data_IF_715474960955
#
_entry.id   IF_715474960955
#
_cell.length_a   1.000
_cell.length_b   1.000
_cell.length_c   1.000
_cell.angle_alpha   90.00
_cell.angle_beta   90.00
_cell.angle_gamma   90.00
#
_symmetry.space_group_name_H-M   'P 1'
#
loop_
_entity.id
_entity.type
_entity.pdbx_description
1 polymer ?
#
# COMPACT_ATOMS: atom_id res chain seq x y z
N UNK A 1 7.84 6.00 -10.63
CA UNK A 1 7.64 4.41 -11.16
C UNK A 1 8.78 3.81 -10.85
N UNK A 2 8.38 2.42 -10.09
CA UNK A 2 8.89 1.78 -9.23
C UNK A 2 9.31 0.58 -10.49
N UNK A 3 10.26 -0.03 -10.15
CA UNK A 3 10.93 -1.05 -11.63
C UNK A 3 11.29 -2.32 -10.38
N UNK A 4 10.73 -3.44 -10.23
CA UNK A 4 11.68 -4.70 -9.91
C UNK A 4 12.22 -5.44 -11.18
N UNK A 5 13.70 -5.85 -10.72
CA UNK A 5 14.21 -6.68 -12.24
C UNK A 5 15.09 -7.71 -11.19
N UNK A 6 14.18 -9.31 -11.47
CA UNK A 6 14.70 -10.54 -10.96
C UNK A 6 14.42 -10.63 -9.59
N UNK A 7 13.84 -9.94 -8.92
CA UNK A 7 14.17 -9.57 -7.19
C UNK A 7 13.81 -11.31 -6.77
N UNK A 8 14.87 -11.75 -6.24
CA UNK A 8 14.81 -12.86 -5.41
C UNK A 8 15.15 -12.59 -4.08
N UNK A 9 14.65 -13.30 -2.81
CA UNK A 9 14.47 -13.13 -1.49
C UNK A 9 14.23 -14.78 -1.03
N UNK A 10 14.94 -14.99 -0.07
CA UNK A 10 14.91 -16.25 0.57
C UNK A 10 15.49 -16.20 2.16
N UNK A 11 14.78 -16.86 3.30
CA UNK A 11 14.40 -16.70 4.44
C UNK A 11 14.69 -18.26 4.74
N UNK A 12 15.92 -18.33 5.11
CA UNK A 12 16.29 -19.84 5.10
C UNK A 12 16.06 -20.61 4.21
N UNK A 13 15.01 -21.73 3.92
CA UNK A 13 15.38 -22.34 3.13
C UNK A 13 13.65 -22.59 2.24
N UNK A 14 13.01 -21.09 2.97
CA UNK A 14 11.74 -20.49 2.43
C UNK A 14 12.41 -19.70 1.34
N UNK A 15 11.94 -19.62 0.32
CA UNK A 15 12.03 -18.50 -1.09
C UNK A 15 10.82 -17.82 -0.95
N UNK A 16 11.01 -16.52 -0.67
CA UNK A 16 9.90 -15.96 -0.48
C UNK A 16 9.79 -14.44 -1.76
N UNK A 17 10.57 -14.85 -2.28
CA UNK A 17 10.12 -14.13 -3.52
C UNK A 17 11.64 -15.10 -4.71
N UNK A 18 11.09 -15.35 -6.34
CA UNK A 18 11.86 -16.28 -6.81
C UNK A 18 11.36 -15.42 -8.28
N UNK A 19 12.89 -14.49 -8.39
CA UNK A 19 12.72 -13.81 -9.86
C UNK A 19 12.04 -13.02 -10.03
N UNK A 20 11.07 -12.38 -9.52
CA UNK A 20 10.18 -11.45 -9.47
C UNK A 20 10.57 -9.96 -10.45
N UNK A 21 9.89 -9.69 -11.42
CA UNK A 21 10.12 -8.83 -12.46
C UNK A 21 8.90 -8.23 -12.45
N UNK A 22 8.62 -6.69 -12.39
CA UNK A 22 7.57 -5.90 -12.25
C UNK A 22 8.06 -4.53 -13.03
N UNK A 23 7.14 -3.68 -13.35
CA UNK A 23 6.98 -2.06 -13.50
C UNK A 23 5.58 -1.58 -13.12
N UNK A 24 5.71 -0.85 -12.17
CA UNK A 24 4.73 0.07 -11.66
C UNK A 24 4.87 1.66 -12.05
N UNK A 25 4.10 2.06 -12.60
CA UNK A 25 4.13 3.63 -13.15
C UNK A 25 3.42 4.77 -12.61
N UNK A 26 3.34 5.83 -12.50
CA UNK A 26 2.49 7.26 -12.29
C UNK A 26 1.35 6.97 -13.05
N UNK A 27 0.27 7.41 -12.19
CA UNK A 27 -1.47 7.43 -12.41
C UNK A 27 -1.89 5.80 -12.49
N UNK A 28 -0.77 4.66 -11.92
CA UNK A 28 -1.93 3.32 -11.49
C UNK A 28 -2.46 2.93 -10.55
N UNK A 29 -3.14 2.51 -10.53
CA UNK A 29 -3.92 2.04 -9.02
C UNK A 29 -3.74 0.83 -9.34
N UNK A 30 -2.76 0.02 -8.38
CA UNK A 30 -2.62 -2.08 -8.65
C UNK A 30 -3.21 -2.28 -7.62
N UNK A 31 -3.75 -3.61 -7.64
CA UNK A 31 -4.14 -4.35 -6.78
C UNK A 31 -2.52 -5.60 -6.81
N UNK A 32 -2.20 -5.47 -5.34
CA UNK A 32 -1.08 -6.93 -5.39
C UNK A 32 -1.75 -7.92 -4.70
N UNK A 33 -2.32 -8.98 -5.43
CA UNK A 33 -2.90 -10.01 -5.24
C UNK A 33 -2.01 -11.56 -5.23
N UNK A 34 -2.91 -12.76 -4.11
CA UNK A 34 -2.03 -13.92 -4.20
C UNK A 34 -2.48 -14.49 -2.90
N UNK A 35 -2.63 -15.89 -2.91
CA UNK A 35 -2.65 -16.86 -1.20
C UNK A 35 -1.95 -16.34 -0.29
N UNK A 36 -2.31 -16.68 1.24
CA UNK A 36 -0.83 -16.41 2.13
C UNK A 36 -0.06 -17.16 1.90
N UNK A 37 0.99 -16.48 2.10
CA UNK A 37 2.83 -16.85 1.55
C UNK A 37 3.09 -17.08 0.69
N UNK A 38 1.85 -15.90 -0.45
CA UNK A 38 2.51 -15.61 -2.09
C UNK A 38 3.93 -14.96 -1.98
N UNK A 39 4.35 -14.08 -1.31
CA UNK A 39 5.64 -13.37 -1.25
C UNK A 39 4.85 -11.56 -1.08
N UNK A 40 3.53 -11.27 -1.16
CA UNK A 40 2.94 -9.75 -0.95
C UNK A 40 3.58 -9.29 -0.11
N UNK A 41 3.88 -9.38 0.88
CA UNK A 41 4.45 -8.45 2.63
C UNK A 41 6.14 -8.66 2.00
N UNK A 42 6.36 -9.48 1.46
CA UNK A 42 8.11 -9.77 1.41
C UNK A 42 8.51 -8.46 0.29
N UNK A 43 7.07 -8.56 -0.87
CA UNK A 43 7.56 -7.90 -1.95
C UNK A 43 7.16 -5.97 -1.21
N UNK A 44 6.54 -5.66 -0.54
CA UNK A 44 6.17 -4.73 -0.10
C UNK A 44 7.25 -3.87 0.40
N UNK A 45 8.04 -5.07 1.74
CA UNK A 45 8.97 -4.65 2.53
C UNK A 45 10.20 -4.25 1.58
N UNK A 46 10.67 -4.91 0.44
CA UNK A 46 11.34 -5.04 -0.05
C UNK A 46 11.25 -3.49 -1.16
N UNK A 47 9.95 -3.16 -1.38
CA UNK A 47 9.89 -1.53 -1.87
C UNK A 47 10.24 -0.94 -0.66
N UNK A 48 9.97 -1.10 0.38
CA UNK A 48 10.07 0.05 1.52
C UNK A 48 11.83 -0.03 1.95
N UNK A 49 12.48 -0.96 1.28
CA UNK A 49 13.64 -1.50 1.67
C UNK A 49 13.89 -1.78 2.96
N UNK A 50 13.10 -2.03 3.89
CA UNK A 50 13.05 -2.73 5.16
C UNK A 50 13.63 -4.24 5.04
N UNK A 51 13.10 -4.98 4.02
CA UNK A 51 13.90 -6.13 3.16
C UNK A 51 14.96 -5.89 1.85
N UNK A 52 16.19 -6.72 2.52
CA UNK A 52 17.02 -6.24 1.32
C UNK A 52 17.13 -7.81 0.43
N UNK A 53 16.96 -7.86 -1.46
CA UNK A 53 16.51 -8.91 -2.05
C UNK A 53 18.04 -9.47 -1.71
N UNK A 54 18.03 -10.79 -2.38
CA UNK A 54 19.53 -11.76 -1.73
C UNK A 54 20.12 -11.18 -3.23
N UNK A 55 18.88 -10.79 -4.53
CA UNK A 55 19.72 -10.77 -6.31
C UNK A 55 18.60 -10.18 -6.66
N UNK A 56 18.69 -9.88 -7.47
CA UNK A 56 18.00 -8.72 -8.23
C UNK A 56 18.27 -7.16 -7.58
N UNK A 57 17.45 -6.23 -8.51
CA UNK A 57 17.75 -5.14 -7.81
C UNK A 57 15.90 -4.04 -7.81
N UNK A 58 15.94 -3.22 -6.89
CA UNK A 58 14.57 -2.60 -7.32
C UNK A 58 15.36 -1.30 -7.66
N UNK A 59 14.53 -0.42 -8.66
CA UNK A 59 14.85 0.92 -8.82
C UNK A 59 13.45 2.21 -8.34
N UNK A 60 13.47 3.31 -7.94
CA UNK A 60 12.60 4.69 -7.64
C UNK A 60 12.97 5.41 -8.56
N UNK A 61 12.05 5.79 -9.45
CA UNK A 61 12.62 7.11 -10.33
C UNK A 61 13.95 6.79 -11.28
N UNK A 62 14.09 5.75 -11.62
CA UNK A 62 15.46 5.17 -12.18
C UNK A 62 16.95 4.98 -11.33
N UNK A 63 16.40 5.09 -9.65
CA UNK A 63 17.60 4.87 -8.90
C UNK A 63 17.35 3.78 -7.94
N UNK A 64 18.40 3.10 -8.14
CA UNK A 64 18.78 1.85 -7.32
C UNK A 64 18.27 2.44 -5.79
N UNK A 65 17.28 1.61 -5.10
CA UNK A 65 17.04 1.73 -3.45
C UNK A 65 17.96 1.12 -2.45
N UNK A 66 19.00 -0.10 -2.97
CA UNK A 66 19.90 -0.27 -1.73
C UNK A 66 20.39 0.19 -1.26
N UNK A 67 20.68 0.40 -0.12
CA UNK A 67 21.35 2.03 0.79
C UNK A 67 20.67 3.03 0.91
N UNK A 68 19.81 3.55 0.02
CA UNK A 68 19.05 4.53 0.22
C UNK A 68 17.93 4.37 0.84
N UNK A 69 17.81 5.98 0.96
CA UNK A 69 16.75 5.90 2.40
C UNK A 69 15.89 6.82 1.83
N UNK A 70 16.36 7.89 0.98
CA UNK A 70 15.89 9.33 0.32
C UNK A 70 14.52 8.71 -0.17
N UNK A 71 14.42 8.12 -1.14
CA UNK A 71 13.57 7.82 -1.53
C UNK A 71 12.33 7.52 -0.85
N UNK A 72 12.01 7.23 0.49
CA UNK A 72 10.67 6.88 1.13
C UNK A 72 10.17 8.32 1.88
N UNK A 73 10.57 9.25 1.50
CA UNK A 73 10.10 10.35 1.45
C UNK A 73 8.72 10.85 0.66
N UNK A 74 9.19 9.99 -0.72
CA UNK A 74 7.94 10.18 -1.55
C UNK A 74 6.82 8.75 -1.69
N UNK A 75 7.22 8.22 -0.32
CA UNK A 75 6.18 7.22 -0.34
C UNK A 75 5.30 7.20 0.90
N UNK A 76 4.07 7.08 0.67
CA UNK A 76 3.27 7.10 1.86
C UNK A 76 2.76 5.56 2.00
N UNK A 77 3.14 5.08 3.52
CA UNK A 77 3.06 3.27 3.96
C UNK A 77 1.68 3.11 4.69
N UNK A 78 0.90 2.40 4.56
CA UNK A 78 -0.44 2.13 5.73
C UNK A 78 -0.16 0.55 5.41
N UNK A 79 0.52 0.18 6.78
CA UNK A 79 0.89 -1.11 6.97
C UNK A 79 -0.85 -1.77 7.42
N UNK A 80 -0.79 -2.96 7.15
CA UNK A 80 -2.15 -3.70 7.65
C UNK A 80 -2.33 -3.32 9.37
N UNK A 81 -1.65 -3.72 9.89
CA UNK A 81 -1.59 -3.09 11.78
C UNK A 81 -0.43 -1.94 11.92
N UNK A 82 -1.28 -0.98 11.75
CA UNK A 82 -0.43 0.10 12.57
C UNK A 82 0.01 0.12 13.86
N UNK A 83 1.62 0.01 13.98
CA UNK A 83 2.15 0.29 15.38
C UNK A 83 2.60 1.67 15.67
N UNK A 84 2.30 1.88 16.84
CA UNK A 84 2.88 3.46 17.32
C UNK A 84 3.25 3.15 18.54
N UNK A 85 3.79 4.51 19.42
CA UNK A 85 4.47 4.18 20.48
C UNK A 85 2.94 4.42 21.79
N UNK A 86 2.38 3.52 22.10
CA UNK A 86 1.43 3.23 23.03
C UNK A 86 0.99 4.27 24.09
N UNK A 87 2.12 4.93 24.45
CA UNK A 87 1.80 6.00 26.04
C UNK A 87 1.73 7.33 24.82
N UNK A 88 1.79 7.54 23.32
CA UNK A 88 1.76 8.75 22.87
C UNK A 88 0.49 8.77 22.44
N UNK A 89 -0.08 10.48 22.68
CA UNK A 89 -1.69 10.83 22.18
C UNK A 89 -1.43 10.64 20.28
N UNK A 90 -2.36 11.09 19.83
CA UNK A 90 -2.75 10.73 18.28
C UNK A 90 -2.04 12.25 17.72
N UNK A 91 -2.35 13.15 19.01
CA UNK A 91 -1.53 14.71 18.55
C UNK A 91 0.09 14.88 18.37
N UNK A 92 0.82 13.82 19.59
CA UNK A 92 1.60 13.61 19.83
C UNK A 92 2.76 12.39 18.47
N UNK A 93 1.83 11.78 18.14
CA UNK A 93 2.29 10.80 17.06
C UNK A 93 2.50 11.81 15.72
N UNK A 94 1.22 12.34 15.17
CA UNK A 94 1.27 13.24 14.21
C UNK A 94 2.34 14.47 14.67
N UNK A 95 2.65 15.03 15.71
CA UNK A 95 3.48 16.41 15.24
C UNK A 95 5.42 15.22 15.43
N UNK A 96 5.36 14.26 15.89
CA UNK A 96 6.77 13.28 15.64
C UNK A 96 6.26 13.30 14.08
N UNK A 97 5.96 12.62 14.12
CA UNK A 97 5.46 12.39 12.02
C UNK A 97 5.83 13.81 10.99
N UNK A 98 5.04 14.92 11.86
CA UNK A 98 6.09 16.05 11.06
C UNK A 98 6.95 16.73 11.47
N UNK A 99 7.55 16.33 12.53
CA UNK A 99 9.18 16.93 13.03
C UNK A 99 10.23 15.98 12.60
N UNK A 100 9.78 14.79 12.20
CA UNK A 100 10.94 13.75 11.11
C UNK A 100 10.80 14.22 9.85
N UNK A 101 9.54 14.89 9.44
CA UNK A 101 9.87 15.19 8.03
C UNK A 101 9.85 16.93 7.74
N UNK A 102 10.32 17.08 8.74
CA UNK A 102 9.73 18.98 8.50
C UNK A 102 10.83 19.39 7.24
N UNK A 103 12.69 18.82 7.01
CA UNK A 103 13.05 19.50 6.43
C UNK A 103 12.71 19.16 4.56
N UNK A 104 11.65 17.90 4.50
CA UNK A 104 10.40 18.19 3.22
C UNK A 104 9.67 19.33 3.00
N UNK A 105 9.32 20.16 2.81
CA UNK A 105 8.81 21.26 2.60
C UNK A 105 7.73 21.03 2.44
N UNK A 106 6.99 20.20 2.43
CA UNK A 106 5.59 19.80 1.64
C UNK A 106 4.26 20.44 1.94
N UNK A 107 3.40 20.54 1.70
CA UNK A 107 1.91 20.86 1.92
C UNK A 107 1.82 19.50 2.81
N UNK A 108 0.45 19.72 4.12
CA UNK A 108 0.46 18.63 4.92
C UNK A 108 -1.08 19.23 4.60
N UNK A 109 -1.36 17.05 4.52
CA UNK A 109 -2.88 17.15 3.72
C UNK A 109 -2.85 16.53 5.17
N UNK A 110 -4.02 17.20 5.67
CA UNK A 110 -4.87 16.60 6.76
C UNK A 110 -6.13 16.71 6.49
N UNK A 111 -7.04 16.25 4.99
CA UNK A 111 -8.09 15.47 4.44
C UNK A 111 -8.60 14.36 5.58
N UNK A 112 -7.80 13.55 5.54
CA UNK A 112 -8.43 12.69 5.92
C UNK A 112 -8.09 12.29 8.08
N UNK A 113 -7.55 12.80 8.29
CA UNK A 113 -7.14 13.47 9.60
C UNK A 113 -8.99 14.22 10.34
N UNK A 114 -9.04 14.88 9.58
CA UNK A 114 -10.53 16.25 9.69
C UNK A 114 -11.62 14.93 9.31
N UNK A 115 -12.38 14.44 8.08
CA UNK A 115 -12.79 13.66 7.68
C UNK A 115 -13.16 12.37 8.72
N UNK A 116 -12.01 12.20 9.36
CA UNK A 116 -12.32 10.88 10.62
C UNK A 116 -12.59 11.14 11.53
N UNK A 117 -12.30 12.86 12.06
CA UNK A 117 -12.84 13.62 13.15
C UNK A 117 -11.67 13.22 14.28
N UNK A 118 -10.50 12.99 14.01
CA UNK A 118 -9.10 12.29 14.68
C UNK A 118 -8.87 14.15 15.72
N UNK A 119 -9.35 14.71 14.95
CA UNK A 119 -9.15 16.09 15.80
C UNK A 119 -9.66 16.09 17.43
N UNK A 120 -10.91 16.02 17.27
CA UNK A 120 -11.76 15.42 18.38
C UNK A 120 -11.27 14.58 19.87
N UNK A 121 -10.54 13.47 19.26
CA UNK A 121 -9.78 12.51 19.92
C UNK A 121 -8.43 12.49 20.12
N UNK A 122 -8.05 14.00 19.95
CA UNK A 122 -6.24 13.58 19.49
C UNK A 122 -5.63 13.85 20.67
N UNK A 123 -5.97 13.98 21.89
CA UNK A 123 -5.36 13.87 23.30
C UNK A 123 -5.27 12.46 23.80
N UNK A 124 -6.06 11.54 23.16
CA UNK A 124 -5.89 9.97 23.45
C UNK A 124 -4.85 8.80 23.27
N UNK A 125 -4.56 8.60 24.09
CA UNK A 125 -3.56 7.32 23.96
C UNK A 125 -3.71 6.28 22.78
N UNK A 126 -2.42 6.21 22.39
CA UNK A 126 -2.62 5.29 21.14
C UNK A 126 -3.06 3.76 21.78
N UNK A 127 -2.50 3.39 22.59
CA UNK A 127 -2.54 1.87 23.79
C UNK A 127 -4.30 2.47 23.82
N UNK A 128 -5.42 3.20 23.58
CA UNK A 128 -6.53 3.35 24.33
C UNK A 128 -7.40 3.30 23.12
N UNK A 129 -6.80 3.23 21.86
CA UNK A 129 -7.67 3.23 20.79
C UNK A 129 -8.09 2.07 20.10
N UNK A 130 -9.34 1.82 19.65
CA UNK A 130 -9.77 0.78 18.81
C UNK A 130 -9.16 0.08 17.81
N UNK A 131 -9.04 -1.06 16.92
CA UNK A 131 -8.25 -1.38 15.68
C UNK A 131 -8.68 -0.18 14.64
N UNK A 132 -10.11 -0.07 14.56
CA UNK A 132 -10.41 0.82 13.51
C UNK A 132 -10.21 2.54 13.60
N UNK A 133 -10.38 2.84 15.12
CA UNK A 133 -9.70 4.15 14.97
C UNK A 133 -7.96 4.09 14.80
N UNK A 134 -6.88 3.38 15.39
CA UNK A 134 -6.21 3.02 14.82
C UNK A 134 -5.87 2.91 13.67
N UNK A 135 -6.17 2.25 12.73
CA UNK A 135 -6.13 2.32 11.18
C UNK A 135 -6.51 3.13 10.36
N UNK A 136 -7.74 4.49 11.13
CA UNK A 136 -7.92 5.93 10.70
C UNK A 136 -6.88 6.77 10.70
N UNK A 137 -5.37 6.37 12.34
CA UNK A 137 -4.71 6.96 12.41
C UNK A 137 -3.81 7.04 11.39
N UNK A 138 -3.66 5.60 10.92
CA UNK A 138 -2.81 5.21 9.82
C UNK A 138 -2.54 5.40 8.45
N UNK A 139 -4.42 5.19 8.37
CA UNK A 139 -4.60 6.18 6.76
C UNK A 139 -4.09 8.13 6.78
N UNK A 140 -4.41 8.42 8.08
CA UNK A 140 -3.99 10.23 8.02
C UNK A 140 -2.76 10.37 7.68
N UNK A 141 -1.55 9.10 8.59
CA UNK A 141 -0.11 9.47 8.20
C UNK A 141 -0.09 9.30 6.99
N UNK A 142 -0.20 8.11 6.42
CA UNK A 142 0.14 7.32 5.00
C UNK A 142 -0.41 8.71 3.90
N UNK A 143 -1.37 9.62 4.26
CA UNK A 143 -1.30 10.59 2.98
C UNK A 143 -1.32 11.94 3.31
N UNK A 144 -0.77 11.63 4.65
CA UNK A 144 -0.53 13.24 5.40
C UNK A 144 0.79 14.24 4.82
N UNK A 145 1.65 13.78 4.15
CA UNK A 145 2.67 14.29 3.60
C UNK A 145 2.62 14.19 2.04
N UNK A 146 1.96 14.25 1.50
CA UNK A 146 1.40 14.19 0.21
C UNK A 146 2.21 13.65 -0.81
N UNK A 147 2.49 12.19 -0.36
CA UNK A 147 3.66 11.44 -1.24
C UNK A 147 2.87 11.04 -2.59
N UNK A 148 4.14 10.77 -3.71
CA UNK A 148 4.06 10.36 -4.70
C UNK A 148 4.04 8.92 -4.99
N UNK A 149 3.52 8.24 -4.15
CA UNK A 149 3.15 6.85 -4.35
C UNK A 149 2.79 6.32 -2.86
N UNK A 150 1.87 6.26 -2.84
CA UNK A 150 0.94 5.33 -2.00
C UNK A 150 0.80 3.64 -1.76
N UNK A 151 1.58 3.02 -0.76
CA UNK A 151 1.25 1.80 -0.60
C UNK A 151 0.38 0.93 0.59
N UNK A 152 -0.35 0.41 0.61
CA UNK A 152 -2.02 0.27 1.30
C UNK A 152 -1.91 -1.52 1.21
N UNK A 153 -1.70 -1.63 2.51
CA UNK A 153 -1.60 -3.17 3.27
C UNK A 153 -3.37 -3.10 4.01
N UNK A 154 -4.02 -3.74 3.25
CA UNK A 154 -5.30 -4.03 3.60
C UNK A 154 -6.30 -2.77 4.40
N UNK A 155 -6.06 -1.57 2.92
CA UNK A 155 -6.44 -0.20 3.83
C UNK A 155 -7.77 -0.41 4.60
N UNK A 156 -8.95 -0.88 4.10
CA UNK A 156 -10.24 -1.15 4.61
C UNK A 156 -10.75 -2.05 5.51
N UNK A 157 -9.44 -3.01 6.05
CA UNK A 157 -9.92 -3.60 7.14
C UNK A 157 -10.42 -3.24 8.34
N UNK A 158 -10.94 -3.46 9.19
CA UNK A 158 -11.59 -2.91 10.55
C UNK A 158 -11.77 -1.65 10.69
N UNK A 159 -12.25 -0.95 9.38
CA UNK A 159 -12.91 0.11 9.37
C UNK A 159 -14.61 0.12 9.23
N UNK A 160 -15.01 0.68 10.13
CA UNK A 160 -16.50 0.90 9.59
C UNK A 160 -17.00 1.43 7.90
N UNK A 161 -18.11 0.76 7.73
CA UNK A 161 -18.40 1.39 5.98
C UNK A 161 -18.49 3.19 6.03
N UNK A 162 -18.69 3.90 6.38
CA UNK A 162 -18.88 5.88 6.39
C UNK A 162 -16.91 5.62 6.62
N UNK A 163 -16.50 4.70 7.49
CA UNK A 163 -14.88 5.72 7.18
C UNK A 163 -14.34 4.52 5.70
N UNK A 164 -14.59 3.89 5.91
CA UNK A 164 -13.86 2.55 4.67
C UNK A 164 -14.73 3.31 3.24
N UNK A 165 -15.46 4.24 2.80
CA UNK A 165 -16.00 4.80 1.62
C UNK A 165 -15.10 6.31 1.88
N UNK A 166 -14.71 7.03 3.04
CA UNK A 166 -14.15 8.37 2.71
C UNK A 166 -12.74 7.66 2.41
N UNK A 167 -12.17 6.85 2.74
CA UNK A 167 -10.60 6.10 2.54
C UNK A 167 -10.92 6.05 0.73
N UNK A 168 -11.83 5.10 0.25
CA UNK A 168 -11.86 4.57 -1.15
C UNK A 168 -12.08 6.17 -2.03
N UNK A 169 -12.52 7.11 -1.35
CA UNK A 169 -12.79 8.68 -2.63
C UNK A 169 -11.47 9.54 -2.26
N UNK A 170 -10.72 9.60 -1.36
CA UNK A 170 -9.42 9.54 -1.05
C UNK A 170 -8.33 8.87 -1.76
N UNK A 171 -8.68 8.01 -2.20
CA UNK A 171 -7.94 6.97 -2.81
C UNK A 171 -8.25 7.44 -4.23
N UNK A 172 -8.77 7.37 -4.72
CA UNK A 172 -9.41 7.86 -5.99
C UNK A 172 -9.00 9.20 -6.24
N UNK A 173 -9.22 10.11 -5.46
CA UNK A 173 -8.78 11.55 -5.85
C UNK A 173 -7.04 11.48 -5.95
N UNK A 174 -6.34 11.05 -5.30
CA UNK A 174 -5.00 10.69 -5.12
C UNK A 174 -4.43 9.89 -6.36
N UNK A 175 -5.13 8.89 -6.92
CA UNK A 175 -5.17 7.85 -8.00
C UNK A 175 -5.80 9.22 -9.56
N UNK A 176 -6.21 10.34 -9.46
CA UNK A 176 -6.67 11.02 -10.27
C UNK A 176 -5.64 12.31 -9.94
N UNK A 177 -4.96 12.57 -9.23
CA UNK A 177 -3.70 13.75 -9.46
C UNK A 177 -2.53 12.76 -9.93
N UNK A 178 -2.86 11.26 -10.75
CA UNK A 178 -1.54 10.84 -11.21
C UNK A 178 -0.41 9.93 -10.59
N UNK A 179 -0.93 9.70 -9.07
CA UNK A 179 -0.26 9.13 -8.67
C UNK A 179 -0.05 7.63 -8.50
N UNK A 180 0.78 6.83 -7.98
CA UNK A 180 1.20 5.49 -8.30
C UNK A 180 0.21 4.79 -6.69
N UNK A 181 -0.64 4.27 -6.72
CA UNK A 181 -1.22 3.23 -5.72
C UNK A 181 -1.14 1.87 -5.76
N UNK A 182 -0.32 1.36 -4.86
CA UNK A 182 0.15 0.04 -4.98
C UNK A 182 -0.93 -0.84 -3.29
N UNK A 183 -2.30 -1.57 -3.79
CA UNK A 183 -2.92 -2.04 -3.12
C UNK A 183 -2.43 -3.63 -2.54
N UNK A 184 -2.84 -4.00 -1.26
CA UNK A 184 -3.03 -5.22 -1.20
C UNK A 184 -4.62 -5.36 -0.54
N UNK A 185 -5.50 -6.05 -1.45
CA UNK A 185 -6.64 -6.44 -0.67
C UNK A 185 -7.37 -7.97 -0.08
N UNK A 186 -7.98 -8.30 0.51
CA UNK A 186 -9.01 -9.76 0.19
C UNK A 186 -9.97 -9.70 0.01
N UNK A 187 -10.81 -8.38 -0.21
CA UNK A 187 -12.13 -7.85 -0.53
C UNK A 187 -11.83 -7.26 -1.99
N UNK A 188 -11.98 -7.92 -2.94
CA UNK A 188 -11.82 -7.30 -3.94
C UNK A 188 -13.33 -6.74 -4.56
N UNK A 189 -13.88 -6.18 -4.21
CA UNK A 189 -15.85 -5.68 -4.18
C UNK A 189 -15.51 -4.58 -3.96
N UNK A 190 -14.26 -4.27 -3.01
CA UNK A 190 -13.88 -2.77 -2.51
C UNK A 190 -13.05 -1.95 -3.26
N UNK A 191 -12.50 -2.50 -4.63
CA UNK A 191 -11.35 -1.84 -5.38
C UNK A 191 -11.78 -1.79 -6.75
N UNK A 192 -12.88 -2.71 -6.76
CA UNK A 192 -13.96 -2.63 -8.50
C UNK A 192 -13.43 -0.99 -9.53
N UNK A 193 -13.60 -0.71 -8.42
CA UNK A 193 -13.67 0.91 -9.47
C UNK A 193 -12.16 1.91 -8.62
N UNK A 194 -11.88 1.31 -8.12
CA UNK A 194 -10.22 1.88 -7.84
C UNK A 194 -9.18 1.49 -8.79
N UNK A 195 -8.84 0.25 -9.07
CA UNK A 195 -7.94 -0.59 -9.70
C UNK A 195 -7.77 -0.49 -10.99
N UNK A 196 -6.81 -0.17 -11.52
CA UNK A 196 -6.68 -0.22 -13.11
C UNK A 196 -5.73 -1.36 -13.63
N UNK A 197 -5.15 -2.01 -12.81
CA UNK A 197 -4.04 -3.00 -12.82
C UNK A 197 -3.97 -4.29 -11.83
N UNK A 198 -3.71 -5.44 -12.06
CA UNK A 198 -3.61 -6.56 -11.30
C UNK A 198 -2.67 -7.54 -11.03
N UNK A 199 -1.46 -7.14 -10.25
CA UNK A 199 -0.06 -8.45 -10.00
C UNK A 199 -0.70 -9.28 -9.23
N UNK A 200 -0.53 -10.40 -9.64
CA UNK A 200 -0.92 -11.95 -9.20
C UNK A 200 0.68 -12.56 -8.88
N UNK A 201 0.93 -12.76 -7.15
CA UNK A 201 1.57 -13.20 -6.91
C UNK A 201 1.20 -14.73 -6.35
N UNK A 202 1.77 -15.68 -6.55
CA UNK A 202 2.42 -17.19 -6.21
C UNK A 202 2.95 -17.71 -6.33
N UNK A 203 3.75 -18.68 -4.89
CA UNK A 203 4.84 -19.41 -4.29
C UNK A 203 5.84 -18.63 -4.38
N UNK A 204 5.87 -17.33 -4.10
CA UNK A 204 7.07 -16.24 -4.62
C UNK A 204 7.40 -15.85 -5.95
N UNK A 205 6.48 -16.13 -6.84
CA UNK A 205 6.79 -15.93 -8.47
C UNK A 205 5.60 -15.07 -8.87
N UNK A 206 6.09 -14.12 -10.09
CA UNK A 206 5.02 -13.63 -10.78
C UNK A 206 4.38 -13.94 -11.63
N UNK A 207 3.15 -14.33 -11.34
CA UNK A 207 1.91 -15.18 -12.39
C UNK A 207 1.43 -14.57 -13.83
N UNK A 208 0.91 -13.22 -13.08
CA UNK A 208 0.61 -12.36 -14.29
C UNK A 208 0.85 -11.02 -13.29
N UNK A 209 0.67 -9.71 -14.49
CA UNK A 209 0.88 -8.59 -14.47
C UNK A 209 -0.15 -7.92 -15.94
N UNK A 210 -1.44 -7.89 -15.44
CA UNK A 210 -2.27 -7.32 -16.35
C UNK A 210 -3.08 -6.64 -16.12
N UNK A 211 -3.84 -5.28 -17.14
CA UNK A 211 -4.75 -4.67 -16.53
C UNK A 211 -6.30 -4.92 -16.56
N UNK A 212 -7.12 -4.33 -15.71
CA UNK A 212 -8.33 -4.86 -15.35
C UNK A 212 -9.36 -5.15 -16.50
N UNK A 213 -9.01 -4.25 -17.64
CA UNK A 213 -9.76 -4.80 -18.57
C UNK A 213 -9.45 -5.58 -19.48
N UNK A 214 -8.12 -6.13 -19.48
CA UNK A 214 -7.34 -7.46 -20.51
C UNK A 214 -8.03 -8.53 -19.14
N UNK A 215 -8.00 -8.22 -18.16
CA UNK A 215 -8.60 -9.86 -17.17
C UNK A 215 -9.82 -9.97 -17.18
N UNK A 216 -10.90 -8.63 -17.69
CA UNK A 216 -12.40 -8.50 -17.86
C UNK A 216 -12.71 -9.06 -19.29
N UNK A 217 -11.88 -9.01 -20.17
CA UNK A 217 -11.68 -9.84 -21.53
C UNK A 217 -11.28 -11.53 -21.65
N UNK A 218 -10.27 -11.33 -20.69
CA UNK A 218 -9.74 -12.97 -20.91
C UNK A 218 -10.47 -13.85 -20.27
N UNK A 219 -11.41 -13.21 -19.53
CA UNK A 219 -12.49 -14.60 -18.40
C UNK A 219 -13.93 -13.96 -18.73
N UNK A 220 -14.11 -13.16 -19.43
CA UNK A 220 -15.77 -12.84 -19.45
C UNK A 220 -16.21 -12.70 -18.47
N UNK A 221 -15.94 -12.39 -17.48
CA UNK A 221 -16.69 -11.41 -16.26
C UNK A 221 -16.48 -10.12 -16.06
N UNK A 222 -17.26 -9.48 -15.59
CA UNK A 222 -17.34 -8.33 -15.40
C UNK A 222 -17.00 -7.39 -14.07
N UNK A 223 -17.02 -8.02 -12.96
CA UNK A 223 -16.74 -7.96 -11.23
C UNK A 223 -15.36 -8.62 -11.20
N UNK A 224 -14.24 -7.91 -10.37
CA UNK A 224 -13.11 -8.26 -10.38
C UNK A 224 -13.11 -9.58 -9.45
N UNK A 225 -13.54 -9.28 -8.64
CA UNK A 225 -13.84 -10.76 -7.48
C UNK A 225 -14.31 -11.94 -8.32
N UNK A 226 -14.89 -11.78 -9.50
CA UNK A 226 -14.80 -13.09 -10.30
C UNK A 226 -13.78 -13.43 -10.93
N UNK A 227 -13.57 -12.19 -11.79
CA UNK A 227 -12.04 -12.41 -12.65
C UNK A 227 -10.95 -12.94 -11.71
N UNK A 228 -11.05 -13.00 -10.28
CA UNK A 228 -9.63 -13.11 -9.75
C UNK A 228 -10.25 -15.10 -9.26
N UNK A 229 -11.59 -15.12 -8.94
CA UNK A 229 -12.28 -16.41 -8.59
C UNK A 229 -11.66 -17.28 -9.16
N UNK A 230 -12.09 -17.02 -10.83
CA UNK A 230 -12.13 -17.82 -11.93
C UNK A 230 -10.33 -17.94 -12.86
N UNK A 231 -9.27 -16.84 -12.67
CA UNK A 231 -8.42 -17.17 -12.51
C UNK A 231 -7.46 -17.67 -11.16
N UNK A 232 -7.94 -17.88 -10.17
CA UNK A 232 -7.22 -19.11 -9.11
C UNK A 232 -8.02 -20.37 -9.49
N UNK A 233 -8.72 -20.74 -10.16
CA UNK A 233 -9.23 -22.50 -10.78
C UNK A 233 -8.81 -22.71 -11.55
N UNK A 234 -8.53 -22.09 -12.58
CA UNK A 234 -7.59 -22.64 -13.57
C UNK A 234 -6.21 -22.85 -13.58
#
# INVERSE_FOLDING_TARGET
MIIATNVTKKFGKLVALDNVSLTCNSGQAISLMGPNGSGKTTFIKSLLGMVVPDSGFITFNKQNIVHDWKYREHIGYMPQIGRFPENMTIAQVIDMMKDIRKDFNRNIDEDLYKAFKLEEISNKRMRTLSGGTRQKVSASLAFMFDPAVLILDEPTAGLDPVASEILKEKIMKEKQKGKLVLITSHILSDLDDIVTEVIYLQDGKLRFHKSVEQLREDTGESKLSKVVARIMQA
#
